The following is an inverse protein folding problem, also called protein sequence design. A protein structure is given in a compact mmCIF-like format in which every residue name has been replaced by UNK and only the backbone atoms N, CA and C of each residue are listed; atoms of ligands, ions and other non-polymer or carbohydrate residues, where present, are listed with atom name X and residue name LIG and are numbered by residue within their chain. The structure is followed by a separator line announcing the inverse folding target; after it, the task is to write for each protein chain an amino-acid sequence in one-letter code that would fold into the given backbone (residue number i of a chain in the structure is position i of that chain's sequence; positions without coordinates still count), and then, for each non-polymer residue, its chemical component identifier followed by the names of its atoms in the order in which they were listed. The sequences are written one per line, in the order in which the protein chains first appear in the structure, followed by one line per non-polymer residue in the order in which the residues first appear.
data_IF_296431814489
#
_entry.id   IF_296431814489
#
_cell.length_a   1.000
_cell.length_b   1.000
_cell.length_c   1.000
_cell.angle_alpha   90.00
_cell.angle_beta   90.00
_cell.angle_gamma   90.00
#
_symmetry.space_group_name_H-M   'P 1'
#
loop_
_entity.id
_entity.type
_entity.pdbx_description
1 polymer ?
#
# COMPACT_ATOMS: atom_id res chain seq x y z
N UNK A 1 -16.11 0.41 44.41
CA UNK A 1 -17.74 0.18 44.51
C UNK A 1 -17.73 -0.49 45.58
N UNK A 2 -17.21 -1.92 45.93
CA UNK A 2 -17.20 -2.62 46.55
C UNK A 2 -17.24 -2.25 48.50
N UNK A 3 -16.44 -1.35 48.92
CA UNK A 3 -16.45 -1.12 49.83
C UNK A 3 -17.98 -1.00 50.78
N UNK A 4 -18.21 0.31 49.86
CA UNK A 4 -19.47 0.86 50.04
C UNK A 4 -20.87 -0.29 50.38
N UNK A 5 -20.73 -1.35 49.75
CA UNK A 5 -21.47 -2.58 49.75
C UNK A 5 -21.54 -3.36 50.51
N UNK A 6 -20.04 -3.46 51.15
CA UNK A 6 -19.41 -4.77 52.28
C UNK A 6 -20.00 -3.77 53.60
N UNK A 7 -19.78 -2.16 53.91
CA UNK A 7 -20.46 -1.55 54.73
C UNK A 7 -21.54 -1.17 54.88
N UNK A 8 -22.39 -1.33 54.08
CA UNK A 8 -23.72 -1.85 54.29
C UNK A 8 -24.18 -2.96 55.01
N UNK A 9 -23.05 -4.14 54.73
CA UNK A 9 -23.96 -5.64 55.11
C UNK A 9 -23.00 -5.83 56.70
N UNK A 10 -21.98 -5.19 57.05
CA UNK A 10 -20.88 -5.53 57.99
C UNK A 10 -20.37 -3.76 58.29
N UNK A 11 -21.10 -3.34 59.62
CA UNK A 11 -20.67 -1.71 59.82
C UNK A 11 -19.19 -1.98 60.47
N UNK A 12 -18.90 -3.38 61.14
CA UNK A 12 -17.74 -3.09 61.86
C UNK A 12 -16.26 -2.89 60.68
N UNK A 13 -16.36 -3.42 59.54
CA UNK A 13 -15.50 -2.97 58.06
C UNK A 13 -15.45 -1.75 57.89
N UNK A 14 -16.32 -0.63 58.21
CA UNK A 14 -16.11 0.57 57.74
C UNK A 14 -16.07 1.50 59.00
N UNK A 15 -16.53 1.20 60.26
CA UNK A 15 -16.47 1.50 61.18
C UNK A 15 -15.16 1.61 62.54
N UNK A 16 -14.59 0.53 62.38
CA UNK A 16 -13.80 -0.50 63.25
C UNK A 16 -12.57 -0.81 62.19
N UNK A 17 -12.53 -1.57 61.66
CA UNK A 17 -10.83 -1.96 60.82
C UNK A 17 -11.30 -2.91 59.74
N UNK A 18 -10.82 -2.80 58.76
CA UNK A 18 -10.97 -3.91 57.64
C UNK A 18 -9.83 -5.01 57.94
N UNK A 19 -10.41 -6.01 58.05
CA UNK A 19 -9.66 -7.00 58.54
C UNK A 19 -9.86 -8.35 57.86
N UNK A 20 -9.32 -9.59 57.67
CA UNK A 20 -9.67 -10.69 57.23
C UNK A 20 -11.22 -11.36 57.21
N UNK A 21 -12.10 -10.77 57.88
CA UNK A 21 -13.56 -11.16 57.70
C UNK A 21 -14.24 -9.82 56.50
N UNK A 22 -13.96 -8.77 56.47
CA UNK A 22 -14.45 -7.97 55.79
C UNK A 22 -13.74 -7.93 54.21
N UNK A 23 -12.57 -9.07 53.95
CA UNK A 23 -11.92 -9.42 52.81
C UNK A 23 -12.87 -10.59 52.18
N UNK A 24 -12.92 -11.12 53.20
CA UNK A 24 -14.62 -12.61 52.69
C UNK A 24 -15.47 -12.01 52.30
N UNK A 25 -16.07 -11.18 52.95
CA UNK A 25 -17.20 -10.39 52.71
C UNK A 25 -17.04 -10.06 51.78
N UNK A 26 -16.11 -9.06 51.06
CA UNK A 26 -15.66 -8.40 49.33
C UNK A 26 -15.67 -9.27 48.45
N UNK A 27 -15.28 -10.37 48.63
CA UNK A 27 -15.07 -11.55 47.63
C UNK A 27 -16.49 -12.13 47.45
N UNK A 28 -17.19 -12.09 48.61
CA UNK A 28 -18.67 -12.92 48.39
C UNK A 28 -19.67 -11.72 47.89
N UNK A 29 -19.81 -10.65 48.63
CA UNK A 29 -20.46 -9.37 48.11
C UNK A 29 -20.11 -8.45 46.76
N UNK A 30 -18.79 -8.87 46.31
CA UNK A 30 -18.50 -7.61 45.40
C UNK A 30 -17.38 -9.09 44.26
N UNK A 31 -17.04 -9.60 44.84
CA UNK A 31 -16.44 -11.05 44.17
C UNK A 31 -16.55 -11.31 42.59
N UNK A 32 -16.58 -10.49 41.57
CA UNK A 32 -17.29 -11.10 40.29
C UNK A 32 -16.55 -12.76 40.45
N UNK A 33 -17.26 -13.38 40.50
CA UNK A 33 -17.26 -15.14 40.04
C UNK A 33 -16.03 -15.34 38.84
N UNK A 34 -14.97 -15.24 39.41
CA UNK A 34 -13.87 -15.95 38.03
C UNK A 34 -12.64 -14.88 38.07
N UNK A 35 -12.60 -13.92 38.86
CA UNK A 35 -11.06 -13.08 38.77
C UNK A 35 -10.19 -13.79 39.41
N UNK A 36 -8.88 -13.84 38.86
CA UNK A 36 -7.49 -14.81 39.01
C UNK A 36 -6.87 -14.12 40.14
N UNK A 37 -6.45 -14.84 41.28
CA UNK A 37 -5.96 -14.40 42.71
C UNK A 37 -4.49 -14.13 42.09
N UNK A 38 -3.74 -13.62 42.94
CA UNK A 38 -1.94 -13.47 43.09
C UNK A 38 -1.66 -14.63 43.42
N UNK A 39 -0.80 -14.87 42.70
CA UNK A 39 0.01 -16.33 42.82
C UNK A 39 1.66 -16.18 42.13
N UNK A 40 2.21 -16.94 42.67
CA UNK A 40 3.82 -17.43 43.19
C UNK A 40 4.63 -18.68 41.88
N UNK A 41 3.36 -19.16 41.40
CA UNK A 41 3.51 -20.27 40.27
C UNK A 41 2.93 -20.12 39.17
N UNK A 42 3.32 -20.97 37.76
CA UNK A 42 2.71 -21.07 36.42
C UNK A 42 1.76 -21.96 36.73
N UNK A 43 0.36 -21.75 35.18
CA UNK A 43 -0.63 -22.30 35.37
C UNK A 43 -0.50 -23.60 35.30
N UNK A 44 0.61 -24.61 35.41
CA UNK A 44 1.12 -26.00 35.30
C UNK A 44 1.50 -26.57 36.19
N UNK A 45 1.52 -25.70 37.26
CA UNK A 45 2.40 -26.36 38.50
C UNK A 45 1.37 -26.17 40.10
N UNK A 46 0.96 -27.52 40.52
CA UNK A 46 0.44 -27.49 41.48
C UNK A 46 0.49 -26.29 42.87
N UNK A 47 -0.41 -25.61 43.56
CA UNK A 47 -0.25 -24.56 44.20
C UNK A 47 -1.49 -23.71 44.91
N UNK A 48 -1.02 -22.57 44.95
CA UNK A 48 -2.75 -21.53 45.97
C UNK A 48 -3.14 -21.21 44.68
N UNK A 49 -4.37 -20.53 45.27
CA UNK A 49 -5.67 -20.49 44.35
C UNK A 49 -5.01 -19.71 43.18
N UNK A 50 -5.14 -19.72 41.85
CA UNK A 50 -4.69 -18.75 40.41
C UNK A 50 -3.13 -19.50 40.29
N UNK A 51 -2.91 -18.39 39.21
CA UNK A 51 -1.14 -19.07 38.39
C UNK A 51 -0.72 -17.59 38.00
N UNK A 52 0.15 -17.64 37.47
CA UNK A 52 1.07 -16.37 36.75
C UNK A 52 0.85 -15.39 35.74
N UNK A 53 -0.43 -16.52 35.01
CA UNK A 53 -0.36 -15.96 33.65
C UNK A 53 -2.08 -16.01 34.01
N UNK A 54 -2.19 -14.61 34.38
CA UNK A 54 -3.51 -13.79 34.23
C UNK A 54 -4.54 -14.34 33.19
N UNK A 55 -4.76 -14.21 31.83
CA UNK A 55 -5.15 -14.82 30.91
C UNK A 55 -5.73 -16.45 31.13
N UNK A 56 -4.58 -17.51 31.39
CA UNK A 56 -5.04 -18.58 31.49
C UNK A 56 -5.24 -18.87 33.08
N UNK A 57 -5.44 -17.68 33.58
CA UNK A 57 -6.13 -18.39 34.70
C UNK A 57 -7.39 -17.99 34.85
N UNK A 58 -7.84 -16.82 34.13
CA UNK A 58 -9.22 -16.05 34.02
C UNK A 58 -9.86 -17.28 33.31
N UNK A 59 -9.30 -17.91 32.39
CA UNK A 59 -10.02 -19.14 31.26
C UNK A 59 -10.08 -20.26 32.23
N UNK A 60 -9.46 -20.65 33.07
CA UNK A 60 -9.47 -21.88 33.95
C UNK A 60 -10.54 -21.45 34.97
N UNK A 61 -10.55 -20.09 35.72
CA UNK A 61 -11.64 -20.02 36.34
C UNK A 61 -13.19 -20.12 36.35
N UNK A 62 -12.97 -19.69 35.10
CA UNK A 62 -14.41 -19.51 34.21
C UNK A 62 -14.89 -20.92 34.04
N UNK A 63 -14.24 -21.61 33.86
CA UNK A 63 -14.77 -23.20 33.70
C UNK A 63 -14.76 -23.96 35.04
N UNK A 64 -13.58 -23.62 35.89
CA UNK A 64 -13.84 -24.30 37.36
C UNK A 64 -13.47 -23.23 38.39
N UNK A 65 -14.00 -22.72 39.19
CA UNK A 65 -13.89 -22.01 40.03
C UNK A 65 -13.51 -22.39 41.23
N UNK A 66 -12.90 -23.66 41.83
CA UNK A 66 -12.60 -24.56 42.73
C UNK A 66 -10.75 -23.94 42.29
N UNK A 67 -10.54 -23.80 41.24
CA UNK A 67 -8.72 -23.72 40.41
C UNK A 67 -8.64 -21.90 41.61
N UNK A 68 -9.79 -21.26 41.25
CA UNK A 68 -9.41 -19.56 42.02
C UNK A 68 -10.14 -19.28 43.50
N UNK A 69 -10.52 -19.84 43.86
CA UNK A 69 -11.64 -20.00 45.51
C UNK A 69 -10.48 -20.88 45.98
N UNK A 70 -10.16 -22.18 45.83
CA UNK A 70 -9.86 -22.93 46.98
C UNK A 70 -8.23 -23.41 46.79
N UNK A 71 -8.02 -24.22 45.98
CA UNK A 71 -6.45 -24.28 45.27
C UNK A 71 -6.20 -24.75 43.82
N UNK A 72 -4.87 -24.52 43.57
CA UNK A 72 -4.82 -24.96 41.84
C UNK A 72 -4.06 -26.24 41.98
N UNK A 73 -4.56 -27.31 41.72
CA UNK A 73 -4.51 -29.03 41.89
C UNK A 73 -4.06 -29.42 40.58
N UNK A 74 -4.06 -30.61 40.62
CA UNK A 74 -3.47 -31.30 39.21
C UNK A 74 -4.75 -31.55 38.42
N UNK A 75 -6.19 -30.95 38.62
CA UNK A 75 -7.16 -30.86 37.85
C UNK A 75 -6.80 -29.68 37.15
N UNK A 76 -6.42 -28.46 37.90
CA UNK A 76 -6.49 -26.98 37.22
C UNK A 76 -5.23 -27.50 36.45
N UNK A 77 -4.06 -27.96 37.01
CA UNK A 77 -3.09 -27.90 36.14
C UNK A 77 -3.72 -28.95 34.81
N UNK A 78 -4.33 -29.71 34.60
CA UNK A 78 -5.08 -30.36 33.11
C UNK A 78 -5.87 -29.49 32.54
N UNK A 79 -6.81 -28.76 32.90
CA UNK A 79 -7.61 -27.57 32.58
C UNK A 79 -6.85 -26.94 31.90
N UNK A 80 -5.34 -26.44 32.76
CA UNK A 80 -5.01 -24.89 32.04
C UNK A 80 -4.05 -25.62 31.20
N UNK A 81 -3.60 -26.69 30.77
CA UNK A 81 -2.97 -27.92 29.88
C UNK A 81 -3.87 -27.80 28.18
N UNK A 82 -5.48 -27.71 29.13
CA UNK A 82 -6.61 -28.33 27.96
C UNK A 82 -6.98 -26.65 27.64
N UNK A 83 -6.93 -25.67 28.50
CA UNK A 83 -7.85 -24.43 27.84
C UNK A 83 -6.47 -23.22 27.15
N UNK A 84 -4.82 -23.60 27.98
CA UNK A 84 -4.39 -22.71 27.46
C UNK A 84 -3.07 -23.17 27.07
N UNK A 85 -2.27 -24.68 26.57
CA UNK A 85 -1.49 -24.94 26.27
C UNK A 85 -0.56 -25.41 27.18
N UNK A 86 0.58 -26.43 26.54
CA UNK A 86 1.45 -26.72 27.98
C UNK A 86 2.74 -25.53 27.91
N UNK A 87 3.70 -25.43 29.46
CA UNK A 87 4.54 -24.63 29.51
C UNK A 87 5.05 -25.19 29.03
N UNK A 88 6.44 -24.53 27.77
CA UNK A 88 7.48 -24.92 27.04
C UNK A 88 7.38 -25.10 25.65
N UNK A 89 5.92 -24.83 25.41
CA UNK A 89 5.81 -24.43 23.83
C UNK A 89 6.50 -22.98 23.05
N UNK A 90 7.03 -23.16 22.19
CA UNK A 90 7.39 -22.10 21.45
C UNK A 90 7.32 -21.97 20.06
N UNK A 91 6.29 -22.58 19.84
CA UNK A 91 5.94 -22.87 18.01
C UNK A 91 6.48 -23.78 17.63
N UNK A 92 7.87 -23.64 17.90
CA UNK A 92 9.18 -24.32 17.17
C UNK A 92 9.93 -25.48 17.42
N UNK A 93 8.95 -26.44 18.15
CA UNK A 93 8.98 -27.55 18.74
C UNK A 93 7.67 -27.89 19.11
N UNK A 94 7.55 -29.51 18.64
CA UNK A 94 6.35 -30.07 19.34
C UNK A 94 6.55 -30.20 20.56
N UNK A 95 5.22 -29.97 21.35
CA UNK A 95 4.78 -29.88 22.36
C UNK A 95 3.53 -30.97 23.13
N UNK A 96 3.11 -31.52 22.10
CA UNK A 96 2.19 -32.57 22.27
C UNK A 96 0.95 -32.22 22.69
N UNK A 97 0.26 -31.38 23.02
CA UNK A 97 -0.72 -30.46 23.29
C UNK A 97 -1.25 -29.47 22.07
N UNK A 98 -2.09 -28.59 22.04
CA UNK A 98 -2.84 -27.94 21.12
C UNK A 98 -2.09 -26.57 20.98
N UNK A 99 -2.01 -26.05 20.10
CA UNK A 99 -1.68 -24.69 19.63
C UNK A 99 -0.18 -24.34 20.59
N UNK A 100 0.01 -23.13 20.29
CA UNK A 100 1.88 -22.58 20.83
C UNK A 100 1.26 -21.44 21.32
N UNK A 101 2.49 -20.77 21.82
CA UNK A 101 2.82 -19.64 22.91
C UNK A 101 2.74 -18.17 22.31
N UNK A 102 2.92 -18.47 20.51
CA UNK A 102 2.94 -16.93 19.79
C UNK A 102 1.39 -17.20 18.60
N UNK A 103 0.82 -16.25 19.66
CA UNK A 103 -1.45 -16.46 18.30
C UNK A 103 -1.14 -16.27 17.12
N UNK A 104 0.23 -15.61 16.86
CA UNK A 104 0.59 -14.97 15.43
C UNK A 104 0.55 -16.50 14.62
N UNK A 105 1.63 -16.78 15.05
CA UNK A 105 2.30 -18.22 14.57
C UNK A 105 0.95 -19.05 14.78
N UNK A 106 0.89 -19.35 15.63
CA UNK A 106 -0.20 -20.26 16.05
C UNK A 106 -1.85 -20.20 14.69
N UNK A 107 -1.90 -18.96 14.60
CA UNK A 107 -2.88 -18.55 13.86
C UNK A 107 -2.39 -18.96 11.98
N UNK A 108 -1.36 -18.49 11.93
CA UNK A 108 -0.55 -19.05 10.61
C UNK A 108 -0.75 -20.51 10.45
N UNK A 109 -0.26 -21.12 10.89
CA UNK A 109 -0.43 -22.56 11.16
C UNK A 109 -1.52 -23.11 11.10
N UNK A 110 -2.71 -23.32 11.73
CA UNK A 110 -4.07 -23.30 11.72
C UNK A 110 -4.82 -23.27 10.83
N UNK A 111 -4.06 -22.10 9.91
CA UNK A 111 -4.80 -21.60 8.79
C UNK A 111 -4.52 -22.59 7.58
N UNK A 112 -3.44 -23.30 7.89
CA UNK A 112 -2.97 -24.32 7.22
C UNK A 112 -3.03 -25.86 7.40
N UNK A 113 -3.13 -26.11 8.34
CA UNK A 113 -2.86 -27.22 8.87
C UNK A 113 -3.94 -27.33 10.53
N UNK A 114 -5.17 -27.34 10.42
CA UNK A 114 -6.21 -27.64 11.31
C UNK A 114 -5.96 -28.07 12.62
N UNK A 115 -5.19 -29.85 12.17
CA UNK A 115 -4.85 -30.54 13.35
C UNK A 115 -3.99 -30.03 14.51
N UNK A 116 -3.10 -28.85 14.25
CA UNK A 116 -2.27 -28.48 14.67
C UNK A 116 -2.87 -27.75 15.88
N UNK A 117 -4.33 -27.35 15.82
CA UNK A 117 -4.87 -26.69 17.06
C UNK A 117 -5.99 -27.14 17.39
N UNK A 118 -6.70 -28.35 16.71
CA UNK A 118 -7.99 -29.40 17.49
C UNK A 118 -7.63 -30.35 18.05
N UNK A 119 -5.89 -31.14 17.70
CA UNK A 119 -5.67 -32.13 18.01
C UNK A 119 -4.14 -32.19 18.48
N UNK A 120 -2.95 -31.88 18.14
CA UNK A 120 -2.10 -31.53 18.67
C UNK A 120 -1.04 -31.23 17.69
N UNK A 121 0.13 -30.11 18.30
CA UNK A 121 1.17 -29.60 18.11
C UNK A 121 2.69 -30.45 18.01
N UNK A 122 2.55 -31.45 17.24
CA UNK A 122 2.89 -32.22 16.81
C UNK A 122 4.30 -32.04 16.00
N UNK A 123 5.36 -32.62 15.46
CA UNK A 123 6.93 -32.35 14.34
C UNK A 123 6.14 -32.04 12.89
N UNK A 124 5.04 -32.30 12.52
CA UNK A 124 4.46 -31.81 11.19
C UNK A 124 4.23 -29.75 11.80
N UNK A 125 3.10 -29.66 12.99
CA UNK A 125 3.20 -28.43 13.70
C UNK A 125 4.68 -27.43 13.55
N UNK A 126 5.71 -28.19 13.95
CA UNK A 126 6.84 -27.01 14.36
C UNK A 126 7.54 -27.09 12.88
N UNK A 127 7.40 -28.03 11.75
CA UNK A 127 8.28 -27.64 10.66
C UNK A 127 7.20 -26.59 9.67
N UNK A 128 6.10 -26.89 9.89
CA UNK A 128 5.09 -25.75 9.07
C UNK A 128 5.41 -23.94 10.05
N UNK A 129 5.80 -24.22 11.06
CA UNK A 129 5.77 -23.00 12.11
C UNK A 129 7.47 -22.25 11.89
N UNK A 130 8.27 -23.28 11.66
CA UNK A 130 9.52 -23.35 11.20
C UNK A 130 9.70 -21.97 9.56
N UNK A 131 8.49 -22.73 8.87
CA UNK A 131 8.66 -21.93 7.44
C UNK A 131 7.82 -20.70 7.43
N UNK A 132 6.39 -21.15 8.64
CA UNK A 132 5.96 -19.46 8.33
C UNK A 132 5.64 -18.87 9.26
N UNK A 133 6.27 -18.70 10.56
CA UNK A 133 6.92 -17.49 11.80
C UNK A 133 7.79 -17.33 11.49
N UNK A 134 7.63 -16.04 12.10
CA UNK A 134 9.10 -14.80 12.56
C UNK A 134 10.19 -15.50 13.13
N UNK A 135 8.84 -16.06 14.59
CA UNK A 135 9.75 -16.15 16.10
C UNK A 135 10.55 -17.53 15.65
N UNK A 136 10.61 -18.30 14.67
CA UNK A 136 10.74 -19.76 14.53
C UNK A 136 11.86 -19.97 13.44
N UNK A 137 12.22 -18.16 12.87
CA UNK A 137 13.10 -18.24 12.21
C UNK A 137 12.72 -18.43 10.91
N UNK A 138 11.01 -18.35 10.66
CA UNK A 138 10.67 -18.51 9.25
C UNK A 138 9.98 -17.43 9.12
N UNK A 139 10.57 -16.61 7.99
CA UNK A 139 9.87 -15.44 6.93
C UNK A 139 9.06 -16.51 6.18
N UNK A 140 7.73 -15.58 6.15
CA UNK A 140 6.87 -16.04 4.77
C UNK A 140 7.35 -16.14 3.94
N UNK A 141 7.03 -17.79 3.24
CA UNK A 141 7.90 -18.01 2.12
C UNK A 141 7.59 -16.99 0.95
N UNK A 142 8.42 -16.26 0.49
CA UNK A 142 8.39 -15.15 -1.03
C UNK A 142 8.86 -14.50 -0.38
N UNK A 143 9.02 -13.68 0.74
CA UNK A 143 9.80 -12.40 1.45
C UNK A 143 10.81 -12.38 1.16
N UNK A 144 11.24 -10.82 0.47
CA UNK A 144 12.68 -11.01 0.11
C UNK A 144 13.60 -10.57 1.24
N UNK A 145 14.73 -10.95 1.30
CA UNK A 145 15.55 -10.66 2.53
C UNK A 145 16.42 -9.38 2.03
N UNK A 146 17.07 -8.61 3.13
CA UNK A 146 17.78 -7.39 2.99
C UNK A 146 18.92 -8.07 2.02
N UNK A 147 19.53 -7.35 1.06
CA UNK A 147 20.29 -7.71 -0.23
C UNK A 147 21.32 -6.43 -0.11
N UNK A 148 22.71 -6.39 -0.96
CA UNK A 148 23.68 -5.73 -1.18
C UNK A 148 23.69 -5.41 -2.44
N UNK A 149 23.07 -6.08 -3.63
CA UNK A 149 22.96 -6.31 -4.97
C UNK A 149 21.64 -6.04 -5.56
N UNK A 150 21.76 -5.66 -6.88
CA UNK A 150 20.31 -5.65 -7.97
C UNK A 150 20.01 -6.98 -8.35
N UNK A 151 18.62 -6.95 -8.86
CA UNK A 151 18.01 -8.13 -9.11
C UNK A 151 18.51 -8.79 -10.13
N UNK A 152 19.85 -8.08 -10.95
CA UNK A 152 20.19 -8.68 -12.04
C UNK A 152 21.44 -8.98 -12.56
N UNK A 153 22.42 -9.13 -11.20
CA UNK A 153 23.91 -9.45 -10.52
C UNK A 153 23.35 -10.53 -9.85
N UNK A 154 24.33 -11.84 -10.05
CA UNK A 154 24.33 -13.12 -8.74
C UNK A 154 24.94 -12.67 -7.35
N UNK A 155 24.77 -13.18 -6.15
CA UNK A 155 25.20 -12.57 -4.88
C UNK A 155 23.88 -13.47 -3.58
N UNK A 156 24.03 -12.99 -2.51
CA UNK A 156 23.03 -13.29 -1.53
C UNK A 156 21.70 -13.55 -1.86
N UNK A 157 20.99 -14.44 -1.03
CA UNK A 157 19.48 -14.43 -1.14
C UNK A 157 19.09 -13.09 -1.12
N UNK A 158 17.91 -12.92 -1.56
CA UNK A 158 16.93 -11.49 -2.61
C UNK A 158 18.18 -10.82 -3.46
N UNK A 159 17.20 -9.38 -3.48
CA UNK A 159 18.03 -8.57 -4.29
C UNK A 159 17.62 -7.00 -3.54
N UNK A 160 18.19 -5.89 -3.96
CA UNK A 160 17.94 -4.35 -3.45
C UNK A 160 16.55 -3.96 -4.10
N UNK A 161 16.04 -3.95 -4.79
CA UNK A 161 14.33 -4.27 -5.78
C UNK A 161 13.31 -5.01 -4.99
N UNK A 162 12.57 -4.93 -4.40
CA UNK A 162 11.82 -5.79 -3.07
C UNK A 162 10.97 -6.33 -3.82
N UNK A 163 10.07 -5.50 -4.42
CA UNK A 163 9.00 -5.72 -5.59
C UNK A 163 9.43 -7.19 -6.53
N UNK A 164 10.39 -6.63 -7.21
CA UNK A 164 11.02 -7.45 -8.36
C UNK A 164 11.67 -8.95 -7.30
N UNK A 165 12.06 -8.83 -5.98
CA UNK A 165 12.63 -9.74 -5.62
C UNK A 165 11.29 -10.55 -4.88
N UNK A 166 10.34 -10.00 -4.59
CA UNK A 166 9.17 -10.89 -4.04
C UNK A 166 8.39 -11.64 -5.18
N UNK A 167 8.26 -10.90 -6.27
CA UNK A 167 7.87 -11.13 -7.33
C UNK A 167 8.83 -12.46 -7.88
N UNK A 168 9.96 -12.84 -8.19
CA UNK A 168 11.02 -13.97 -7.89
C UNK A 168 10.63 -14.88 -7.26
N UNK A 169 10.66 -14.64 -5.70
CA UNK A 169 10.43 -15.18 -4.61
C UNK A 169 9.02 -15.93 -4.77
N UNK A 170 8.15 -15.71 -5.09
CA UNK A 170 6.80 -16.14 -5.60
C UNK A 170 6.97 -17.52 -6.28
N UNK A 171 7.72 -17.57 -7.81
CA UNK A 171 8.21 -18.53 -8.59
C UNK A 171 9.33 -19.31 -8.02
N UNK A 172 10.51 -18.66 -7.83
CA UNK A 172 11.37 -19.92 -6.93
C UNK A 172 11.56 -19.08 -5.66
N UNK A 173 11.78 -20.31 -4.70
CA UNK A 173 11.97 -19.99 -3.05
C UNK A 173 13.13 -19.39 -3.12
N UNK A 174 14.12 -20.51 -3.91
CA UNK A 174 15.81 -20.72 -3.57
C UNK A 174 15.95 -19.01 -4.27
N UNK A 175 15.74 -18.32 -4.66
CA UNK A 175 16.73 -16.96 -4.69
C UNK A 175 15.86 -16.44 -3.44
N UNK A 176 15.39 -16.17 -2.85
CA UNK A 176 14.85 -16.18 -1.39
C UNK A 176 15.19 -16.36 -0.37
N UNK A 177 15.84 -18.25 -0.14
CA UNK A 177 15.88 -18.31 0.95
C UNK A 177 17.20 -19.29 0.79
N UNK A 178 17.89 -19.45 -0.65
CA UNK A 178 19.48 -19.84 -0.63
C UNK A 178 20.52 -19.18 -1.11
N UNK A 179 19.83 -18.71 -2.56
CA UNK A 179 21.03 -17.40 -3.31
C UNK A 179 20.07 -16.93 -4.21
N UNK A 180 20.96 -16.00 -5.01
CA UNK A 180 20.40 -15.27 -6.11
C UNK A 180 21.65 -15.46 -6.49
N UNK A 181 21.60 -16.71 -7.60
CA UNK A 181 22.49 -17.13 -9.24
C UNK A 181 21.45 -16.68 -10.13
N UNK A 182 22.43 -17.49 -11.27
CA UNK A 182 22.13 -16.89 -12.77
C UNK A 182 20.67 -17.60 -13.18
N UNK A 183 20.02 -18.35 -12.58
CA UNK A 183 18.87 -18.50 -12.77
C UNK A 183 18.22 -17.69 -12.24
N UNK A 184 18.04 -17.09 -11.06
CA UNK A 184 17.41 -16.08 -10.15
C UNK A 184 17.59 -14.89 -10.98
N UNK A 185 18.87 -14.22 -11.74
CA UNK A 185 18.67 -13.54 -12.29
C UNK A 185 18.21 -13.48 -13.97
N UNK A 186 18.04 -14.65 -14.33
CA UNK A 186 17.64 -14.75 -15.89
C UNK A 186 16.15 -15.01 -15.54
N UNK A 187 15.46 -15.17 -14.25
CA UNK A 187 14.24 -14.71 -13.92
C UNK A 187 13.84 -13.84 -13.40
N UNK A 188 14.69 -12.83 -12.94
CA UNK A 188 14.51 -11.33 -12.70
C UNK A 188 14.44 -10.76 -14.08
N UNK A 189 15.08 -10.82 -14.98
CA UNK A 189 15.18 -10.33 -16.73
C UNK A 189 13.91 -10.52 -16.84
N UNK A 190 12.99 -11.96 -16.68
CA UNK A 190 12.06 -12.15 -17.36
C UNK A 190 10.93 -11.65 -16.67
N UNK A 191 10.95 -11.54 -15.16
CA UNK A 191 9.43 -11.51 -14.65
C UNK A 191 9.27 -10.12 -14.09
N UNK A 192 10.44 -8.90 -13.87
CA UNK A 192 10.28 -8.01 -13.65
C UNK A 192 10.83 -7.03 -14.66
N UNK A 193 11.48 -7.23 -15.49
CA UNK A 193 12.15 -6.47 -16.80
C UNK A 193 13.41 -6.09 -16.28
N UNK A 194 14.63 -5.94 -16.92
CA UNK A 194 15.57 -5.46 -16.60
C UNK A 194 16.19 -3.53 -16.08
N UNK A 195 15.44 -2.88 -14.78
CA UNK A 195 15.92 -1.87 -14.39
C UNK A 195 17.12 -1.34 -14.96
N UNK A 196 17.40 -0.15 -15.70
CA UNK A 196 18.86 0.15 -16.49
C UNK A 196 19.05 -0.28 -18.26
N UNK A 197 18.21 -0.42 -18.58
CA UNK A 197 18.12 -0.88 -20.05
C UNK A 197 18.75 0.21 -20.82
N UNK A 198 17.78 1.45 -20.24
CA UNK A 198 18.35 2.61 -20.28
C UNK A 198 19.58 3.76 -20.23
N UNK A 199 20.57 3.44 -20.62
CA UNK A 199 21.74 4.59 -20.30
C UNK A 199 21.40 5.82 -20.38
N UNK A 200 21.64 7.10 -19.40
CA UNK A 200 21.89 8.35 -19.64
C UNK A 200 21.76 8.58 -21.30
N UNK A 201 21.11 9.44 -21.15
CA UNK A 201 20.78 9.96 -23.23
C UNK A 201 20.58 11.48 -23.02
N UNK A 202 21.10 12.49 -23.92
CA UNK A 202 21.15 13.63 -23.89
C UNK A 202 19.94 14.00 -25.14
N UNK A 203 19.21 12.98 -25.57
CA UNK A 203 18.10 13.35 -26.64
C UNK A 203 16.88 12.58 -25.88
N UNK A 204 15.97 13.10 -26.71
CA UNK A 204 14.22 12.37 -26.81
C UNK A 204 14.33 11.35 -27.93
N UNK A 205 13.09 10.18 -27.31
CA UNK A 205 13.06 9.03 -27.92
C UNK A 205 13.16 8.72 -29.44
N UNK A 206 12.53 10.13 -30.13
CA UNK A 206 11.85 10.55 -31.20
C UNK A 206 13.26 10.85 -32.12
N UNK A 207 14.36 11.23 -31.74
CA UNK A 207 15.40 11.87 -32.52
C UNK A 207 16.38 10.80 -32.55
N UNK A 208 17.55 10.70 -33.68
CA UNK A 208 18.70 9.59 -33.61
C UNK A 208 19.86 10.32 -32.78
N UNK A 209 20.63 9.68 -31.87
CA UNK A 209 21.73 9.83 -30.86
C UNK A 209 22.53 8.73 -30.19
N UNK A 210 23.27 8.91 -29.39
CA UNK A 210 23.75 7.98 -28.08
C UNK A 210 22.67 6.76 -28.20
N UNK A 211 22.80 5.41 -27.86
CA UNK A 211 22.11 4.55 -26.74
C UNK A 211 21.15 5.18 -25.90
N UNK A 212 20.03 4.76 -25.51
CA UNK A 212 18.88 4.90 -24.79
C UNK A 212 18.21 6.56 -24.90
N UNK A 213 17.48 7.02 -24.24
CA UNK A 213 16.81 8.34 -24.69
C UNK A 213 16.10 9.02 -23.33
N UNK A 214 15.98 10.15 -23.02
CA UNK A 214 15.71 10.84 -21.94
C UNK A 214 14.08 10.46 -21.52
N UNK A 215 13.38 10.00 -21.77
CA UNK A 215 12.16 9.36 -21.34
C UNK A 215 12.36 7.43 -21.24
N UNK A 216 12.63 7.70 -20.11
CA UNK A 216 12.61 5.79 -19.12
C UNK A 216 12.25 5.10 -20.02
N UNK A 217 10.83 5.18 -19.40
CA UNK A 217 9.37 4.13 -19.83
C UNK A 217 9.60 4.03 -20.78
N UNK A 218 9.37 5.08 -21.87
CA UNK A 218 9.42 4.67 -23.35
C UNK A 218 10.60 4.20 -23.75
N UNK A 219 11.58 4.50 -23.52
CA UNK A 219 12.66 3.58 -23.83
C UNK A 219 12.98 2.72 -23.42
N UNK A 220 12.77 1.74 -22.30
CA UNK A 220 12.65 0.82 -21.30
C UNK A 220 11.86 0.18 -21.86
N UNK A 221 10.97 0.25 -22.66
CA UNK A 221 9.55 -0.23 -23.84
C UNK A 221 10.72 -0.75 -25.14
N UNK A 222 11.44 0.48 -25.69
CA UNK A 222 11.91 -0.02 -27.14
C UNK A 222 13.20 -0.87 -26.75
N UNK A 223 13.75 -0.56 -25.42
CA UNK A 223 14.86 -1.82 -25.02
C UNK A 223 14.47 -2.96 -24.86
N UNK A 224 13.65 -3.53 -24.71
CA UNK A 224 12.89 -4.46 -23.85
C UNK A 224 12.73 -5.45 -25.21
N UNK A 225 12.64 -4.79 -26.50
CA UNK A 225 12.04 -4.91 -27.71
C UNK A 225 13.68 -5.25 -28.62
N UNK A 226 14.11 -4.10 -29.16
CA UNK A 226 15.35 -3.85 -29.23
C UNK A 226 16.89 -3.49 -28.79
N UNK A 227 17.39 -4.58 -28.59
CA UNK A 227 18.48 -4.16 -27.41
C UNK A 227 19.55 -3.27 -27.84
N UNK A 228 19.36 -3.09 -29.27
CA UNK A 228 20.41 -2.39 -30.32
C UNK A 228 20.29 -1.06 -30.17
N UNK A 229 19.19 -0.84 -29.42
CA UNK A 229 18.53 0.90 -29.22
C UNK A 229 19.36 1.20 -28.09
N UNK A 230 19.87 0.38 -27.01
CA UNK A 230 20.21 0.91 -25.76
C UNK A 230 21.69 0.18 -25.35
N UNK A 231 21.75 -0.91 -26.23
CA UNK A 231 23.29 -1.14 -26.08
C UNK A 231 24.65 -0.70 -26.85
N UNK A 232 24.37 0.11 -28.28
CA UNK A 232 24.80 0.69 -29.48
C UNK A 232 24.50 2.05 -29.70
N UNK A 233 23.44 2.01 -30.12
CA UNK A 233 23.00 3.19 -30.45
C UNK A 233 21.51 3.65 -31.18
N UNK A 234 20.52 4.83 -30.67
CA UNK A 234 19.23 5.17 -31.13
C UNK A 234 19.37 5.62 -32.11
N UNK A 235 19.29 4.76 -33.16
CA UNK A 235 18.80 4.78 -34.85
C UNK A 235 17.55 4.98 -35.33
N UNK A 236 17.84 5.59 -36.40
CA UNK A 236 16.27 5.36 -37.31
C UNK A 236 15.41 4.51 -37.18
N UNK A 237 15.68 3.36 -36.62
CA UNK A 237 14.70 1.76 -36.25
C UNK A 237 14.35 2.35 -35.07
N UNK A 238 15.37 2.59 -33.98
CA UNK A 238 15.14 2.52 -32.46
C UNK A 238 13.30 3.99 -32.36
N UNK A 239 14.02 4.75 -33.39
CA UNK A 239 13.06 6.41 -33.20
C UNK A 239 11.60 5.49 -34.09
N UNK A 240 11.54 4.78 -35.16
CA UNK A 240 10.35 4.10 -35.65
C UNK A 240 9.71 3.17 -34.37
N UNK A 241 10.50 2.56 -33.70
CA UNK A 241 9.88 1.80 -32.88
C UNK A 241 9.52 2.31 -31.12
N UNK A 242 10.15 3.83 -30.79
CA UNK A 242 9.73 4.37 -30.39
C UNK A 242 8.50 5.07 -30.40
N UNK A 243 8.15 5.60 -31.84
CA UNK A 243 7.23 5.88 -32.24
C UNK A 243 5.97 5.10 -32.34
N UNK A 244 6.08 3.54 -32.64
CA UNK A 244 5.43 2.61 -32.45
C UNK A 244 5.02 2.06 -31.04
N UNK A 245 5.89 2.41 -30.72
CA UNK A 245 5.45 1.66 -29.00
C UNK A 245 5.41 2.40 -27.66
N UNK A 246 6.18 3.97 -28.14
CA UNK A 246 5.87 4.53 -26.74
C UNK A 246 4.70 5.61 -26.99
N UNK A 247 4.29 6.47 -28.06
CA UNK A 247 3.53 6.79 -28.52
C UNK A 247 2.10 6.66 -29.22
N UNK A 248 1.57 5.72 -28.23
CA UNK A 248 0.50 4.97 -27.92
C UNK A 248 -0.41 5.34 -28.52
N UNK A 249 -1.01 4.98 -29.58
CA UNK A 249 -2.02 4.81 -30.83
C UNK A 249 -1.80 5.91 -31.43
N UNK A 250 -2.64 5.76 -33.06
CA UNK A 250 -2.85 7.62 -33.34
C UNK A 250 -4.00 8.18 -32.78
N UNK A 251 -3.64 9.59 -32.26
CA UNK A 251 -4.20 10.27 -31.72
C UNK A 251 -3.37 11.03 -30.78
N UNK A 252 -2.16 10.46 -30.54
CA UNK A 252 -1.39 11.48 -29.30
C UNK A 252 -0.79 13.03 -29.79
N UNK A 253 -0.82 13.90 -28.88
CA UNK A 253 -0.32 15.31 -29.42
C UNK A 253 1.01 15.94 -29.58
N UNK A 254 1.33 16.14 -30.66
CA UNK A 254 2.92 16.96 -30.88
C UNK A 254 3.04 17.94 -30.21
N UNK A 255 4.18 17.80 -30.00
CA UNK A 255 4.35 19.82 -29.53
C UNK A 255 4.52 20.78 -30.65
N UNK A 256 3.66 22.03 -30.30
CA UNK A 256 3.44 23.01 -31.01
C UNK A 256 3.75 24.45 -30.27
N UNK A 257 3.78 25.67 -31.36
CA UNK A 257 4.33 26.65 -31.21
C UNK A 257 2.75 27.79 -31.55
N UNK A 258 1.79 27.23 -31.24
CA UNK A 258 0.32 27.85 -31.42
C UNK A 258 -0.88 27.35 -30.76
N UNK A 259 -1.86 27.87 -30.00
CA UNK A 259 -2.97 27.80 -29.43
C UNK A 259 -3.52 27.00 -30.37
N UNK A 260 -4.65 26.24 -29.18
CA UNK A 260 -5.66 25.31 -30.19
C UNK A 260 -6.83 25.73 -30.97
N UNK A 261 -6.54 26.99 -31.35
CA UNK A 261 -7.53 27.71 -31.64
C UNK A 261 -7.19 28.76 -32.85
N UNK A 262 -5.97 28.36 -33.48
CA UNK A 262 -5.12 28.68 -34.42
C UNK A 262 -4.22 27.44 -35.34
N UNK A 263 -5.05 28.00 -36.76
CA UNK A 263 -4.35 26.92 -36.82
C UNK A 263 -2.29 26.85 -37.87
N UNK A 264 -1.86 25.40 -37.52
CA UNK A 264 -0.47 25.48 -37.98
C UNK A 264 -0.14 24.25 -37.94
N UNK A 265 1.19 24.10 -37.38
CA UNK A 265 1.55 22.72 -37.53
C UNK A 265 0.78 21.58 -36.39
N UNK A 266 0.66 20.51 -36.63
CA UNK A 266 0.22 19.07 -35.91
C UNK A 266 0.32 19.64 -34.20
N UNK A 267 -1.03 19.56 -33.86
CA UNK A 267 -0.63 19.50 -32.06
C UNK A 267 -1.26 20.92 -32.03
N UNK A 268 -0.83 21.57 -30.33
CA UNK A 268 -1.24 23.00 -29.96
C UNK A 268 -0.66 23.09 -28.38
N UNK A 269 -0.29 23.78 -28.28
CA UNK A 269 0.32 23.97 -26.90
C UNK A 269 -0.36 23.82 -25.32
N UNK A 270 -1.79 23.82 -25.40
CA UNK A 270 -2.71 23.13 -24.47
C UNK A 270 -2.69 21.25 -25.35
N UNK A 271 -1.94 20.85 -23.64
CA UNK A 271 -2.10 19.39 -23.97
C UNK A 271 -3.07 18.32 -24.02
N UNK A 272 -3.92 19.29 -23.13
CA UNK A 272 -5.25 18.38 -22.54
C UNK A 272 -6.30 18.79 -23.71
N UNK A 273 -6.36 19.85 -24.26
CA UNK A 273 -7.69 20.07 -25.37
C UNK A 273 -6.97 18.88 -26.66
N UNK A 274 -5.73 19.58 -26.96
CA UNK A 274 -4.74 18.73 -27.91
C UNK A 274 -5.34 17.39 -28.08
N UNK A 275 -4.78 16.68 -26.88
CA UNK A 275 -5.48 15.17 -27.18
C UNK A 275 -6.37 14.70 -27.23
N UNK A 276 -7.68 15.59 -26.42
CA UNK A 276 -9.06 16.05 -27.10
C UNK A 276 -9.48 15.48 -27.85
N UNK A 277 -8.87 16.89 -29.11
CA UNK A 277 -9.07 17.39 -30.61
C UNK A 277 -8.69 15.90 -31.72
N UNK A 278 -7.59 15.17 -30.61
CA UNK A 278 -6.70 14.58 -31.14
C UNK A 278 -7.47 13.06 -31.48
N UNK A 279 -8.29 12.53 -30.17
CA UNK A 279 -9.25 11.49 -30.18
C UNK A 279 -10.23 11.64 -31.10
N UNK A 280 -10.87 12.91 -31.35
CA UNK A 280 -11.94 13.03 -32.48
C UNK A 280 -11.57 13.22 -33.96
N UNK A 281 -10.60 13.18 -33.89
CA UNK A 281 -9.70 13.42 -35.44
C UNK A 281 -8.46 13.51 -35.25
N UNK A 282 -7.72 12.14 -35.69
CA UNK A 282 -6.39 11.88 -35.92
C UNK A 282 -5.15 12.84 -36.73
N UNK A 283 -6.11 13.32 -37.85
CA UNK A 283 -5.75 14.35 -38.67
C UNK A 283 -4.76 15.31 -37.91
N UNK A 284 -5.58 16.17 -37.30
CA UNK A 284 -5.26 16.97 -36.25
C UNK A 284 -3.63 17.20 -35.56
N UNK A 285 -3.11 15.79 -35.51
CA UNK A 285 -1.93 15.41 -35.01
C UNK A 285 -1.40 14.92 -35.59
N UNK A 286 -1.06 13.95 -36.47
CA UNK A 286 -0.44 13.82 -37.78
C UNK A 286 -0.16 14.38 -39.04
N UNK A 287 -1.59 14.93 -39.26
CA UNK A 287 -0.97 15.75 -40.70
C UNK A 287 -1.11 16.84 -40.69
N UNK A 288 -1.97 17.73 -39.88
CA UNK A 288 -1.76 19.31 -39.65
C UNK A 288 -2.77 19.74 -38.57
N UNK A 289 -2.50 20.76 -38.29
CA UNK A 289 -3.87 21.56 -37.17
C UNK A 289 -4.57 22.45 -38.33
N UNK A 290 -5.65 22.41 -38.86
CA UNK A 290 -6.41 23.00 -39.82
C UNK A 290 -7.80 23.71 -39.02
N UNK A 291 -8.33 24.37 -39.77
CA UNK A 291 -9.86 24.87 -39.71
C UNK A 291 -10.71 23.89 -38.86
N UNK A 292 -10.65 22.78 -39.43
CA UNK A 292 -10.98 21.05 -38.88
C UNK A 292 -11.20 21.35 -37.32
N UNK A 293 -9.72 20.83 -36.99
CA UNK A 293 -9.05 21.02 -35.36
C UNK A 293 -9.64 22.07 -35.18
N UNK A 294 -9.49 23.40 -35.46
CA UNK A 294 -9.87 24.82 -34.66
C UNK A 294 -11.11 24.67 -34.65
N UNK A 295 -12.02 24.02 -35.45
CA UNK A 295 -13.33 23.57 -34.96
C UNK A 295 -14.03 22.52 -33.85
N UNK A 296 -13.25 21.53 -33.86
CA UNK A 296 -12.90 20.85 -33.16
C UNK A 296 -13.05 20.81 -31.99
N UNK A 297 -11.65 21.73 -31.57
CA UNK A 297 -11.17 22.27 -30.20
C UNK A 297 -12.01 23.34 -29.62
N UNK A 298 -13.16 24.38 -30.74
CA UNK A 298 -14.00 24.90 -29.92
C UNK A 298 -15.24 23.77 -29.87
N UNK A 299 -15.54 22.55 -29.18
CA UNK A 299 -16.31 22.38 -29.27
C UNK A 299 -15.87 21.13 -28.22
N UNK A 300 -14.65 21.03 -28.13
CA UNK A 300 -14.13 19.83 -26.76
C UNK A 300 -13.62 20.52 -25.83
N UNK A 301 -12.55 21.04 -26.24
CA UNK A 301 -12.12 22.26 -25.41
C UNK A 301 -12.83 22.87 -24.71
N UNK A 302 -13.71 22.51 -23.83
CA UNK A 302 -14.95 23.46 -22.54
C UNK A 302 -14.33 23.33 -20.99
N UNK A 303 -13.33 24.53 -20.93
CA UNK A 303 -12.61 24.55 -19.50
C UNK A 303 -11.80 24.94 -19.50
N UNK A 304 -10.34 25.21 -19.98
CA UNK A 304 -9.29 25.58 -19.49
C UNK A 304 -9.06 26.78 -20.46
N UNK A 305 -9.31 27.95 -19.16
CA UNK A 305 -8.70 29.28 -19.50
C UNK A 305 -8.21 29.83 -20.62
N UNK A 306 -8.62 30.63 -21.46
CA UNK A 306 -8.41 30.99 -22.28
C UNK A 306 -7.21 31.73 -22.58
N UNK A 307 -5.89 31.54 -23.51
CA UNK A 307 -4.61 31.69 -23.91
C UNK A 307 -4.50 33.71 -23.54
N UNK A 308 -5.32 34.41 -23.20
CA UNK A 308 -5.27 35.56 -23.04
C UNK A 308 -5.62 36.19 -21.92
N UNK A 309 -4.90 37.30 -21.52
CA UNK A 309 -5.22 38.13 -20.30
C UNK A 309 -6.68 38.93 -20.06
N UNK A 310 -7.07 38.27 -18.40
CA UNK A 310 -8.54 38.71 -18.02
C UNK A 310 -9.05 39.78 -18.23
N UNK A 311 -7.58 40.64 -17.98
CA UNK A 311 -8.20 42.25 -17.65
C UNK A 311 -8.03 43.02 -19.14
N UNK A 312 -8.43 42.26 -20.51
CA UNK A 312 -8.00 42.96 -21.40
C UNK A 312 -9.11 42.52 -22.81
N UNK A 313 -9.91 43.13 -23.37
CA UNK A 313 -10.91 42.38 -24.35
C UNK A 313 -9.70 41.76 -25.10
N UNK A 314 -10.39 40.08 -25.29
CA UNK A 314 -9.44 39.32 -26.07
C UNK A 314 -10.03 38.71 -27.56
N UNK A 315 -11.42 39.01 -27.42
CA UNK A 315 -12.10 38.41 -29.06
C UNK A 315 -12.03 36.85 -28.92
N UNK A 316 -11.40 36.02 -28.12
CA UNK A 316 -11.86 34.87 -27.72
C UNK A 316 -12.66 34.88 -27.02
N UNK A 317 -12.72 33.17 -26.07
CA UNK A 317 -13.67 32.66 -25.16
C UNK A 317 -12.84 32.61 -23.89
N UNK A 318 -13.04 32.88 -22.96
CA UNK A 318 -12.54 33.25 -21.58
C UNK A 318 -11.20 33.88 -21.21
N UNK A 319 -10.71 33.35 -20.57
CA UNK A 319 -9.20 34.14 -19.93
C UNK A 319 -7.98 33.00 -19.13
N UNK A 320 -7.15 33.67 -19.17
CA UNK A 320 -5.81 33.02 -18.57
C UNK A 320 -5.83 32.82 -17.16
N UNK A 321 -7.16 32.54 -16.35
CA UNK A 321 -6.91 32.83 -15.09
C UNK A 321 -8.27 31.99 -14.98
N UNK A 322 -8.21 30.58 -14.27
CA UNK A 322 -9.90 30.09 -14.46
C UNK A 322 -10.74 30.67 -13.74
N UNK A 323 -10.03 31.11 -12.51
CA UNK A 323 -10.94 31.38 -11.39
C UNK A 323 -11.56 32.71 -11.10
N UNK A 324 -10.92 33.68 -12.16
CA UNK A 324 -11.13 34.83 -12.66
C UNK A 324 -12.34 34.96 -13.66
N UNK A 325 -12.36 33.85 -14.72
CA UNK A 325 -12.87 33.43 -15.76
C UNK A 325 -14.32 32.77 -15.42
N UNK A 326 -14.32 32.09 -14.66
CA UNK A 326 -15.31 31.32 -13.53
C UNK A 326 -16.45 32.28 -12.79
N UNK A 327 -15.21 32.93 -12.54
CA UNK A 327 -16.62 34.69 -11.55
C UNK A 327 -17.28 35.15 -12.47
N UNK A 328 -16.46 35.35 -13.52
CA UNK A 328 -16.98 36.47 -14.78
C UNK A 328 -18.34 35.67 -15.23
N UNK A 329 -17.65 34.56 -15.28
CA UNK A 329 -18.59 33.16 -16.79
C UNK A 329 -20.34 33.37 -15.62
N UNK A 330 -19.84 33.15 -14.39
CA UNK A 330 -21.11 33.13 -13.47
C UNK A 330 -21.97 34.24 -13.47
N UNK A 331 -21.86 35.34 -13.86
CA UNK A 331 -22.24 36.53 -14.19
C UNK A 331 -22.53 37.08 -15.41
N UNK A 332 -21.65 36.80 -16.26
CA UNK A 332 -22.26 37.03 -17.87
C UNK A 332 -21.28 35.31 -18.48
N UNK A 333 -22.52 34.54 -18.68
CA UNK A 333 -22.23 33.54 -19.60
C UNK A 333 -22.07 34.06 -21.39
N UNK A 334 -21.85 35.10 -21.95
CA UNK A 334 -21.58 35.66 -22.80
C UNK A 334 -19.79 35.62 -23.19
N UNK A 335 -19.49 36.11 -22.11
CA UNK A 335 -17.39 35.68 -21.69
C UNK A 335 -17.19 34.73 -21.70
N UNK A 336 -18.02 33.18 -21.28
CA UNK A 336 -17.36 32.20 -21.66
C UNK A 336 -18.14 31.26 -23.09
N UNK A 337 -19.20 31.47 -23.83
CA UNK A 337 -19.47 31.33 -24.72
C UNK A 337 -19.46 31.70 -26.25
N UNK A 338 -19.16 33.22 -26.01
CA UNK A 338 -19.54 33.62 -27.28
C UNK A 338 -17.97 34.61 -27.48
N UNK A 339 -17.90 35.56 -26.58
CA UNK A 339 -16.82 36.57 -26.64
C UNK A 339 -16.35 36.94 -25.83
N UNK A 340 -14.41 37.07 -25.39
CA UNK A 340 -14.36 38.07 -23.78
C UNK A 340 -14.01 39.54 -24.68
N UNK A 341 -14.84 40.26 -24.67
CA UNK A 341 -15.16 41.47 -25.22
C UNK A 341 -14.70 42.79 -24.05
N UNK A 342 -14.53 43.76 -24.22
CA UNK A 342 -14.61 45.02 -22.93
C UNK A 342 -15.36 45.13 -21.85
N UNK A 343 -16.60 44.62 -22.09
CA UNK A 343 -17.44 44.19 -20.86
C UNK A 343 -17.12 42.69 -19.80
N UNK A 344 -16.52 41.98 -20.91
CA UNK A 344 -16.00 40.93 -19.95
C UNK A 344 -14.61 41.46 -19.17
N UNK A 345 -13.64 42.18 -19.70
CA UNK A 345 -12.73 42.68 -19.17
C UNK A 345 -12.68 43.80 -17.96
N UNK A 346 -14.17 44.43 -18.40
CA UNK A 346 -14.31 45.57 -17.23
C UNK A 346 -15.00 44.82 -16.13
N UNK A 347 -15.79 43.54 -16.15
CA UNK A 347 -16.55 42.60 -15.01
C UNK A 347 -15.28 41.78 -13.79
N UNK A 348 -14.13 41.69 -14.94
CA UNK A 348 -12.85 40.76 -14.63
C UNK A 348 -11.85 41.98 -13.78
N UNK A 349 -11.76 43.17 -13.81
CA UNK A 349 -11.74 44.34 -13.33
C UNK A 349 -12.43 44.59 -11.68
N UNK A 350 -13.82 44.29 -11.84
CA UNK A 350 -14.54 44.40 -10.69
C UNK A 350 -14.29 42.83 -9.76
N UNK A 351 -14.33 42.00 -10.24
CA UNK A 351 -14.50 40.80 -9.83
C UNK A 351 -13.09 40.12 -9.62
N UNK A 352 -11.99 40.12 -9.78
CA UNK A 352 -10.63 40.12 -9.80
C UNK A 352 -9.62 41.04 -9.80
N UNK A 353 -10.02 41.82 -8.40
CA UNK A 353 -9.52 43.03 -8.26
C UNK A 353 -7.60 43.09 -8.04
N UNK A 354 -7.14 41.77 -7.44
CA UNK A 354 -5.93 41.52 -7.44
C UNK A 354 -5.35 41.24 -8.64
N UNK A 355 -6.12 40.38 -9.70
CA UNK A 355 -5.68 40.62 -10.91
C UNK A 355 -5.61 41.35 -11.92
N UNK A 356 -6.56 42.16 -11.90
CA UNK A 356 -6.92 43.16 -12.71
C UNK A 356 -6.55 44.22 -12.10
N UNK A 357 -5.70 45.34 -11.86
CA UNK A 357 -5.56 46.54 -10.95
C UNK A 357 -5.92 47.39 -11.88
#
# INVERSE_FOLDING_TARGET
ECCETVCAVDAFCCNNSWDGICVGEAAELCGEPGLCPDSDHDCFTEGAPGCTDIECCETVCAVDAFCCNNSWDGICVGEAAELCGEPGSNCCSPNDGVGCDDPTCEAAVCAIDAFCCETAWDGVCAAEAADLCEVCGGGQPGICPESDHDCFTEGGAGCTDVECCETVCAVDLFCCDSSWDGICVDEASELCGQPGLCPDSDHDCFTEGGPGCTDIACCETVCAVDAFCCNTSWDGICVGEATDLCDGQPGVCPASDHDCLTAGAPGCTDLACCEAVCAEDSFCCETMWDELCVNIALEVCDGTGGPSNCCMPNGGIGCDDAACESAVCGIDAFCCKVEWDGICAGEAADLCPNLCP
#
